data_IF_527065237220
#
_entry.id   IF_527065237220
#
_cell.length_a   1.000
_cell.length_b   1.000
_cell.length_c   1.000
_cell.angle_alpha   90.00
_cell.angle_beta   90.00
_cell.angle_gamma   90.00
#
_symmetry.space_group_name_H-M   'P 1'
#
loop_
_entity.id
_entity.type
_entity.pdbx_description
1 polymer ?
#
# COMPACT_ATOMS: atom_id res chain seq x y z
N UNK A 1 -4.32 -15.91 -11.08
CA UNK A 1 -4.69 -15.80 -9.68
C UNK A 1 -5.66 -14.42 -9.57
N UNK A 2 -6.31 -14.41 -8.86
CA UNK A 2 -6.99 -13.55 -8.77
C UNK A 2 -7.01 -11.77 -9.49
N UNK A 3 -5.56 -12.02 -8.35
CA UNK A 3 -4.92 -10.41 -9.26
C UNK A 3 -4.05 -10.70 -10.48
N UNK A 4 -3.60 -11.25 -10.45
CA UNK A 4 -3.16 -11.30 -12.29
C UNK A 4 -4.82 -11.59 -13.55
N UNK A 5 -5.60 -12.18 -12.98
CA UNK A 5 -6.75 -11.68 -13.73
C UNK A 5 -7.32 -10.12 -13.74
N UNK A 6 -7.29 -9.54 -12.73
CA UNK A 6 -8.04 -8.36 -12.37
C UNK A 6 -6.77 -7.57 -13.18
N UNK A 7 -5.41 -7.81 -13.45
CA UNK A 7 -4.20 -7.22 -14.22
C UNK A 7 -4.36 -7.35 -15.68
N UNK A 8 -5.15 -8.78 -16.00
CA UNK A 8 -5.22 -8.58 -17.41
C UNK A 8 -6.55 -7.90 -18.37
N UNK A 9 -7.09 -7.48 -17.16
CA UNK A 9 -8.56 -6.98 -17.26
C UNK A 9 -8.15 -5.50 -17.13
N UNK A 10 -7.23 -4.90 -16.78
CA UNK A 10 -6.52 -3.57 -16.33
C UNK A 10 -7.31 -2.96 -15.50
N UNK A 11 -7.82 -3.55 -14.29
CA UNK A 11 -8.25 -2.83 -13.11
C UNK A 11 -7.36 -2.71 -11.81
N UNK A 12 -5.76 -3.35 -12.10
CA UNK A 12 -4.86 -2.51 -11.06
C UNK A 12 -4.49 -1.39 -11.47
N UNK A 13 -4.43 -0.44 -11.02
CA UNK A 13 -3.61 0.74 -10.90
C UNK A 13 -4.87 1.90 -12.10
N UNK A 14 -5.70 1.46 -12.18
CA UNK A 14 -6.78 2.42 -13.92
C UNK A 14 -5.79 3.83 -13.40
N UNK A 15 -5.82 4.60 -12.73
CA UNK A 15 -5.82 5.77 -12.75
C UNK A 15 -4.26 6.28 -12.95
N UNK A 16 -3.12 4.96 -12.80
CA UNK A 16 -1.68 5.36 -13.64
C UNK A 16 -1.44 5.29 -14.79
N UNK A 17 -0.39 6.13 -15.18
CA UNK A 17 -0.02 6.19 -16.47
C UNK A 17 0.21 5.11 -17.19
N UNK A 18 -0.26 5.08 -18.42
CA UNK A 18 -0.11 3.86 -19.68
C UNK A 18 1.43 3.69 -19.44
N UNK A 19 2.61 4.92 -19.30
CA UNK A 19 3.68 4.50 -19.84
C UNK A 19 4.37 3.45 -18.61
N UNK A 20 3.67 3.20 -17.42
CA UNK A 20 4.02 2.41 -15.96
C UNK A 20 2.83 1.33 -16.56
N UNK A 21 2.21 1.22 -17.34
CA UNK A 21 1.62 -0.34 -17.45
C UNK A 21 0.26 0.26 -16.91
N UNK A 22 -0.36 1.37 -16.37
CA UNK A 22 -1.68 1.57 -15.44
C UNK A 22 -2.62 2.01 -17.26
N UNK A 23 -3.89 1.87 -16.81
CA UNK A 23 -4.82 2.14 -17.77
C UNK A 23 -4.96 3.95 -18.41
N UNK A 24 -4.38 4.70 -17.30
CA UNK A 24 -4.42 6.35 -17.65
C UNK A 24 -5.63 6.39 -17.50
N UNK A 25 -6.65 6.45 -17.01
CA UNK A 25 -7.93 6.47 -16.88
C UNK A 25 -8.09 7.49 -15.47
N UNK A 26 -9.41 8.03 -15.43
CA UNK A 26 -10.06 9.49 -14.68
C UNK A 26 -10.81 8.18 -12.89
N UNK A 27 -10.53 9.45 -12.24
CA UNK A 27 -11.50 8.69 -10.99
C UNK A 27 -12.88 8.33 -10.78
N UNK A 28 -13.46 8.95 -12.08
CA UNK A 28 -14.83 8.16 -12.58
C UNK A 28 -15.03 6.78 -12.90
N UNK A 29 -14.11 6.22 -13.68
CA UNK A 29 -13.89 5.32 -14.20
C UNK A 29 -13.22 4.08 -12.94
N UNK A 30 -12.23 4.61 -12.29
CA UNK A 30 -11.54 3.92 -11.01
C UNK A 30 -13.06 3.49 -10.14
N UNK A 31 -13.95 4.83 -9.77
CA UNK A 31 -14.92 4.46 -8.74
C UNK A 31 -15.90 3.72 -9.14
N UNK A 32 -16.94 3.69 -10.74
CA UNK A 32 -16.88 2.63 -11.43
C UNK A 32 -16.76 1.36 -11.25
N UNK A 33 -15.25 1.33 -11.66
CA UNK A 33 -14.40 -0.23 -11.26
C UNK A 33 -14.95 -0.51 -9.62
N UNK A 34 -14.42 0.34 -8.74
CA UNK A 34 -14.88 0.06 -7.29
C UNK A 34 -16.09 -0.59 -7.05
N UNK A 35 -16.71 0.26 -7.51
CA UNK A 35 -18.43 -0.25 -7.18
C UNK A 35 -18.68 -1.82 -7.17
N UNK A 36 -18.28 -2.18 -9.17
CA UNK A 36 -18.58 -3.20 -9.26
C UNK A 36 -18.26 -4.18 -8.97
N UNK A 37 -16.89 -4.10 -8.53
CA UNK A 37 -16.25 -5.36 -7.72
C UNK A 37 -16.43 -5.56 -6.20
N UNK A 38 -16.80 -4.89 -5.28
CA UNK A 38 -17.31 -4.37 -4.37
C UNK A 38 -18.92 -5.13 -4.76
N UNK A 39 -19.48 -5.06 -5.65
CA UNK A 39 -20.96 -5.60 -5.76
C UNK A 39 -20.84 -7.32 -5.51
N UNK A 40 -19.79 -8.04 -6.31
CA UNK A 40 -19.05 -9.41 -5.87
C UNK A 40 -18.56 -9.53 -4.49
N UNK A 41 -17.81 -9.08 -4.13
CA UNK A 41 -16.93 -9.27 -2.52
C UNK A 41 -16.26 -8.09 -1.95
N UNK A 42 -16.12 -7.33 -1.16
CA UNK A 42 -15.75 -6.68 -0.51
C UNK A 42 -14.09 -6.40 -0.04
N UNK A 43 -14.06 -7.99 -0.08
CA UNK A 43 -12.47 -8.63 0.06
C UNK A 43 -11.78 -8.44 -1.44
N UNK A 44 -12.35 -8.59 -2.52
CA UNK A 44 -11.95 -8.58 -3.90
C UNK A 44 -11.55 -6.95 -4.10
N UNK A 45 -12.38 -6.01 -3.87
CA UNK A 45 -12.32 -4.85 -4.02
C UNK A 45 -11.30 -3.82 -2.81
N UNK A 46 -11.28 -4.75 -1.61
CA UNK A 46 -10.15 -4.03 -0.89
C UNK A 46 -8.85 -4.18 -1.38
N UNK A 47 -8.61 -5.57 -1.71
CA UNK A 47 -7.04 -5.80 -2.12
C UNK A 47 -7.03 -4.72 -3.67
N UNK A 48 -7.95 -4.86 -4.32
CA UNK A 48 -7.72 -3.74 -5.83
C UNK A 48 -7.14 -2.29 -5.34
N UNK A 49 -7.79 -1.91 -4.26
CA UNK A 49 -7.96 -0.99 -3.49
C UNK A 49 -6.32 -0.46 -2.99
N UNK A 50 -5.66 -1.44 -2.33
CA UNK A 50 -5.10 -1.51 -1.79
C UNK A 50 -3.59 -1.60 -2.69
N UNK A 51 -3.64 -2.43 -3.65
CA UNK A 51 -2.73 -2.29 -4.87
C UNK A 51 -3.11 -1.07 -5.66
N UNK A 52 -4.11 -0.55 -6.17
CA UNK A 52 -4.26 0.84 -7.08
C UNK A 52 -3.63 1.50 -6.40
N UNK A 53 -4.25 2.29 -4.85
CA UNK A 53 -4.57 3.49 -4.24
C UNK A 53 -3.15 3.58 -3.16
N UNK A 54 -2.83 2.36 -3.04
CA UNK A 54 -1.55 2.69 -1.60
C UNK A 54 -0.71 2.29 -1.68
N UNK A 55 -0.74 1.34 -2.87
CA UNK A 55 0.91 1.22 -3.61
C UNK A 55 1.28 1.44 -4.70
N UNK A 56 0.59 1.71 -5.93
CA UNK A 56 1.10 2.13 -7.02
C UNK A 56 1.35 3.86 -6.92
N UNK A 57 -0.14 4.28 -6.27
CA UNK A 57 -0.25 6.12 -6.66
C UNK A 57 0.99 6.46 -5.51
N UNK A 58 1.69 6.08 -4.34
CA UNK A 58 2.64 6.58 -3.64
C UNK A 58 3.62 6.49 -4.36
N UNK A 59 3.77 4.88 -5.18
CA UNK A 59 4.95 5.32 -6.20
C UNK A 59 5.34 6.15 -7.64
N UNK A 60 4.23 6.37 -7.65
CA UNK A 60 4.00 7.21 -8.91
C UNK A 60 4.09 8.60 -8.30
N UNK A 61 3.81 8.90 -7.32
CA UNK A 61 3.54 10.62 -6.83
C UNK A 61 4.93 10.68 -5.98
N UNK A 62 5.52 9.98 -5.58
CA UNK A 62 6.68 10.13 -4.36
C UNK A 62 8.06 9.57 -5.55
N UNK A 63 7.50 8.29 -5.79
CA UNK A 63 9.29 7.45 -6.58
C UNK A 63 9.93 7.91 -7.54
N UNK A 64 11.16 7.76 -7.48
CA UNK A 64 12.00 8.24 -8.13
C UNK A 64 11.56 7.63 -9.82
N UNK A 65 11.96 8.19 -10.79
CA UNK A 65 11.80 7.53 -12.37
C UNK A 65 12.13 5.74 -12.12
N UNK A 66 13.43 5.62 -11.41
CA UNK A 66 13.83 4.20 -11.33
C UNK A 66 12.53 3.36 -10.43
N UNK A 67 12.43 4.01 -9.47
CA UNK A 67 11.35 3.23 -8.65
C UNK A 67 10.38 3.21 -9.23
N UNK A 68 9.66 4.16 -10.10
CA UNK A 68 8.35 3.30 -10.81
C UNK A 68 8.94 2.82 -12.34
N UNK A 69 9.77 2.79 -12.94
CA UNK A 69 9.86 1.74 -13.51
C UNK A 69 10.27 0.38 -13.61
N UNK A 70 10.56 0.08 -12.16
CA UNK A 70 10.91 -0.93 -11.50
C UNK A 70 9.90 -1.52 -11.00
N UNK A 71 8.53 -1.00 -10.59
CA UNK A 71 7.78 -1.53 -9.64
C UNK A 71 6.60 -1.53 -10.01
N UNK A 72 5.90 0.20 -11.13
CA UNK A 72 4.79 -0.03 -11.49
C UNK A 72 4.30 -1.18 -12.17
N UNK A 73 4.93 -1.63 -13.82
CA UNK A 73 4.43 -2.37 -14.66
C UNK A 73 4.63 -3.65 -14.07
N UNK A 74 4.87 -4.12 -13.01
CA UNK A 74 4.68 -5.44 -12.17
C UNK A 74 3.67 -5.90 -11.66
N UNK A 75 3.25 -4.31 -10.41
CA UNK A 75 1.77 -3.96 -9.73
C UNK A 75 0.58 -3.82 -10.83
N UNK A 76 0.69 -3.67 -12.16
CA UNK A 76 -0.23 -3.18 -12.52
C UNK A 76 -0.86 -4.85 -13.54
N UNK A 77 -0.06 -5.65 -13.84
CA UNK A 77 -0.27 -7.22 -14.02
C UNK A 77 -0.31 -7.88 -13.36
N UNK A 78 -0.13 -7.31 -11.63
CA UNK A 78 -0.74 -8.25 -10.53
C UNK A 78 0.33 -9.27 -10.51
N UNK A 79 2.00 -9.38 -11.45
CA UNK A 79 2.83 -10.28 -11.22
C UNK A 79 2.95 -9.86 -9.99
N UNK A 80 3.35 -8.98 -9.22
CA UNK A 80 3.55 -8.57 -8.01
C UNK A 80 2.66 -7.76 -7.09
N UNK A 81 2.30 -8.49 -5.87
CA UNK A 81 1.58 -7.99 -4.91
C UNK A 81 1.61 -7.00 -3.89
N UNK A 82 1.16 -5.71 -3.97
CA UNK A 82 1.78 -4.51 -2.46
C UNK A 82 0.75 -4.65 -1.68
N UNK A 83 1.32 -3.62 -0.46
CA UNK A 83 0.80 -3.54 0.53
C UNK A 83 1.29 -2.39 1.40
N UNK A 84 0.52 -1.68 2.59
CA UNK A 84 0.30 -0.79 2.85
C UNK A 84 0.71 -0.51 4.34
N UNK A 85 1.59 -0.14 4.79
CA UNK A 85 1.97 -0.24 6.26
C UNK A 85 2.36 1.33 6.99
N UNK A 86 1.08 1.75 7.26
CA UNK A 86 0.79 3.13 8.10
C UNK A 86 0.56 2.52 9.75
N UNK A 87 -0.89 1.93 9.76
CA UNK A 87 -1.11 1.65 10.97
C UNK A 87 -0.44 0.98 11.89
N UNK A 88 -0.21 1.11 13.34
CA UNK A 88 0.71 0.11 14.00
C UNK A 88 -0.36 -0.10 15.34
N UNK A 89 0.04 -1.45 16.04
CA UNK A 89 -0.80 -1.97 17.26
C UNK A 89 -1.56 -0.78 17.81
N UNK A 90 -0.88 0.42 18.61
CA UNK A 90 -1.53 1.15 19.45
C UNK A 90 -1.49 2.71 18.30
N UNK A 91 -1.12 2.70 17.61
CA UNK A 91 -1.20 3.83 16.88
C UNK A 91 -2.13 3.68 15.12
N UNK A 92 -3.82 3.67 15.49
CA UNK A 92 -4.61 3.58 14.30
C UNK A 92 -5.15 4.87 13.92
N UNK A 93 -5.67 5.46 14.53
CA UNK A 93 -6.69 6.62 14.32
C UNK A 93 -5.82 7.86 14.85
N UNK A 94 -4.62 7.86 15.28
CA UNK A 94 -3.43 8.50 15.29
C UNK A 94 -1.64 8.02 14.81
N UNK A 95 -1.71 8.23 13.38
CA UNK A 95 -0.90 7.49 12.48
C UNK A 95 0.50 8.64 12.85
N UNK A 96 -0.23 9.86 13.38
CA UNK A 96 1.35 10.89 13.67
C UNK A 96 2.39 10.53 14.74
N UNK A 97 1.48 9.50 15.43
CA UNK A 97 2.34 9.22 17.20
C UNK A 97 3.06 7.78 16.50
N UNK A 98 2.90 6.91 15.55
CA UNK A 98 3.43 5.69 14.92
C UNK A 98 5.21 6.15 15.73
N UNK A 99 5.47 4.86 16.38
CA UNK A 99 6.84 4.25 16.57
C UNK A 99 8.08 3.38 15.61
N UNK A 100 7.59 3.16 14.50
CA UNK A 100 8.32 2.78 13.44
C UNK A 100 9.35 3.70 12.92
N UNK A 101 10.76 3.41 13.22
CA UNK A 101 11.93 4.19 13.06
C UNK A 101 12.68 3.84 11.98
N UNK A 102 13.06 4.78 10.92
CA UNK A 102 14.08 4.69 9.66
C UNK A 102 15.33 5.37 10.08
N UNK A 103 16.38 4.12 10.60
CA UNK A 103 17.61 5.31 11.22
C UNK A 103 18.18 5.65 9.83
N UNK A 104 18.99 6.70 9.67
CA UNK A 104 20.03 6.52 9.06
C UNK A 104 21.16 5.86 8.68
N UNK A 105 21.79 5.16 7.91
CA UNK A 105 23.15 4.58 7.91
C UNK A 105 23.50 4.95 6.30
N UNK A 106 24.82 4.21 6.80
CA UNK A 106 25.42 4.33 4.91
C UNK A 106 24.92 3.36 4.26
N UNK A 107 24.65 4.07 2.91
CA UNK A 107 23.99 3.76 1.52
C UNK A 107 22.22 3.96 2.07
N UNK A 108 21.43 4.46 3.13
CA UNK A 108 20.35 3.83 3.26
C UNK A 108 19.72 4.18 4.77
N UNK A 109 19.01 3.15 4.78
CA UNK A 109 18.11 3.40 6.17
C UNK A 109 18.20 2.06 6.78
N UNK A 110 17.79 1.54 8.51
CA UNK A 110 17.85 0.71 8.90
C UNK A 110 16.47 1.08 9.64
N UNK A 111 15.50 0.40 8.94
CA UNK A 111 14.27 0.03 9.88
C UNK A 111 13.10 -0.69 10.82
N UNK A 112 12.74 -0.14 11.73
CA UNK A 112 12.31 -0.83 12.51
C UNK A 112 11.01 -0.67 13.67
N UNK A 113 10.62 -1.74 13.66
CA UNK A 113 9.48 -1.58 13.84
C UNK A 113 7.79 -2.62 13.89
N UNK A 114 6.70 -2.22 14.08
CA UNK A 114 5.33 -3.04 13.54
C UNK A 114 4.37 -2.56 12.85
N UNK A 115 3.82 -3.14 11.75
CA UNK A 115 2.33 -2.41 11.14
C UNK A 115 1.55 -3.17 11.91
N UNK A 116 -0.06 -3.19 11.56
CA UNK A 116 -0.63 -3.90 12.27
C UNK A 116 -2.12 -4.32 11.27
N UNK A 117 -3.10 -4.82 10.99
CA UNK A 117 -3.97 -4.65 10.13
C UNK A 117 -3.92 -4.54 8.67
N UNK A 118 -2.45 -5.04 8.26
CA UNK A 118 -2.24 -4.79 6.97
C UNK A 118 -2.69 -5.47 5.60
N UNK A 119 -3.58 -5.50 4.79
CA UNK A 119 -4.03 -5.95 3.99
C UNK A 119 -3.19 -6.14 2.86
N UNK A 120 -3.11 -7.48 2.24
CA UNK A 120 -1.89 -8.36 1.79
C UNK A 120 -0.53 -8.75 1.87
N UNK A 121 -0.20 -7.97 3.20
CA UNK A 121 1.04 -8.02 3.85
C UNK A 121 1.30 -9.45 3.84
N UNK A 122 0.70 -10.48 4.18
CA UNK A 122 1.28 -11.94 3.92
C UNK A 122 1.73 -12.48 2.74
N UNK A 123 1.24 -12.38 1.42
CA UNK A 123 1.44 -12.24 0.29
C UNK A 123 1.94 -11.31 -0.47
N UNK A 124 2.51 -10.24 0.14
CA UNK A 124 2.63 -9.42 -0.39
C UNK A 124 4.56 -9.08 -1.44
N UNK A 125 4.52 -9.08 -2.45
CA UNK A 125 5.98 -8.99 -3.01
C UNK A 125 6.91 -7.19 -2.44
N UNK A 126 5.83 -6.64 -2.62
CA UNK A 126 6.27 -5.04 -2.04
C UNK A 126 5.65 -4.32 -1.20
N UNK A 127 6.39 -3.55 -0.20
CA UNK A 127 5.57 -2.91 0.82
C UNK A 127 6.26 -1.63 0.97
N UNK A 128 5.08 -1.24 1.39
CA UNK A 128 5.20 1.08 0.90
C UNK A 128 4.97 1.17 2.61
N UNK A 129 6.43 1.62 3.57
CA UNK A 129 6.29 1.48 4.56
C UNK A 129 6.69 3.10 5.14
N UNK A 130 5.41 3.49 5.94
CA UNK A 130 6.00 5.06 6.46
C UNK A 130 6.61 4.85 8.17
N UNK A 131 7.67 5.28 8.59
CA UNK A 131 7.92 5.65 9.90
C UNK A 131 9.21 6.56 9.74
N UNK A 132 8.70 7.17 11.14
CA UNK A 132 9.58 8.62 11.40
C UNK A 132 11.31 8.54 11.19
N UNK A 133 12.09 9.33 10.18
CA UNK A 133 13.17 9.27 10.16
C UNK A 133 14.01 9.39 11.63
N UNK A 134 15.40 8.77 11.61
CA UNK A 134 15.94 9.38 12.60
C UNK A 134 17.19 10.08 12.25
N UNK A 135 17.78 10.79 12.13
CA UNK A 135 19.28 10.91 12.02
C UNK A 135 20.17 10.55 12.71
N UNK A 136 21.47 10.38 12.19
CA UNK A 136 22.66 9.70 13.10
C UNK A 136 23.33 10.07 13.71
N UNK A 137 22.81 11.43 14.74
CA UNK A 137 22.68 11.86 16.34
C UNK A 137 21.58 11.24 16.59
N UNK A 138 20.92 10.38 16.47
CA UNK A 138 19.59 10.13 17.13
C UNK A 138 18.05 11.19 16.81
N UNK A 139 18.36 12.00 17.11
CA UNK A 139 17.17 13.24 16.30
C UNK A 139 16.30 12.81 15.50
N UNK A 140 15.39 12.31 16.31
CA UNK A 140 13.91 12.05 15.51
C UNK A 140 12.86 12.66 14.45
N UNK A 141 13.56 12.81 13.24
CA UNK A 141 12.67 13.37 12.19
C UNK A 141 11.01 13.45 12.05
N UNK A 142 10.64 13.99 10.58
CA UNK A 142 9.11 13.48 9.88
C UNK A 142 9.10 12.17 9.21
N UNK A 143 7.95 12.39 9.47
CA UNK A 143 7.36 10.59 8.75
C UNK A 143 7.66 10.55 7.20
N UNK A 144 8.71 9.36 6.69
CA UNK A 144 9.03 9.24 5.64
C UNK A 144 8.20 7.88 5.05
N UNK A 145 8.38 7.81 3.67
CA UNK A 145 7.71 6.25 3.08
C UNK A 145 9.24 5.65 2.43
N UNK A 146 9.00 4.00 2.34
CA UNK A 146 9.64 3.61 2.20
C UNK A 146 9.47 2.33 1.53
N UNK A 147 9.90 1.90 0.32
CA UNK A 147 9.43 0.80 -0.60
C UNK A 147 10.36 -0.24 -0.18
N UNK A 148 10.02 -1.44 0.56
CA UNK A 148 10.52 -2.56 1.01
C UNK A 148 10.21 -3.90 0.12
N UNK A 149 11.39 -4.91 -0.18
CA UNK A 149 10.74 -5.77 -1.20
C UNK A 149 11.03 -7.04 -0.41
N UNK A 150 10.03 -8.46 -0.32
CA UNK A 150 10.09 -9.52 0.26
C UNK A 150 11.38 -10.04 0.12
N UNK A 151 11.60 -10.54 0.96
CA UNK A 151 13.13 -11.47 1.22
C UNK A 151 14.18 -10.53 2.21
N UNK A 152 14.20 -9.36 2.27
CA UNK A 152 14.72 -8.79 2.87
C UNK A 152 15.67 -9.12 4.35
N UNK A 153 16.58 -9.17 4.82
CA UNK A 153 16.20 -9.66 5.92
C UNK A 153 15.86 -8.50 7.04
N UNK A 154 15.13 -9.55 7.81
CA UNK A 154 14.47 -8.50 9.19
C UNK A 154 13.27 -8.23 8.71
N UNK A 155 12.98 -8.50 7.26
CA UNK A 155 11.04 -7.73 6.93
C UNK A 155 10.26 -9.46 7.39
N UNK A 156 9.77 -9.21 7.82
CA UNK A 156 8.70 -10.69 7.94
C UNK A 156 6.90 -9.98 7.66
N UNK A 157 6.30 -10.65 7.78
CA UNK A 157 4.33 -10.25 7.54
C UNK A 157 3.53 -11.56 7.80
N UNK A 158 3.48 -11.96 8.94
CA UNK A 158 2.58 -12.68 9.65
C UNK A 158 1.24 -12.74 9.00
N UNK A 159 0.74 -13.97 8.97
CA UNK A 159 -1.15 -13.50 8.91
C UNK A 159 -1.95 -13.42 10.19
N UNK A 160 -2.86 -12.56 10.30
CA UNK A 160 -3.96 -12.19 11.33
C UNK A 160 -4.98 -13.69 10.48
N UNK A 161 -5.24 -14.79 11.26
CA UNK A 161 -5.84 -15.60 11.31
C UNK A 161 -7.90 -15.04 11.94
N UNK A 162 -8.85 -15.69 11.63
CA UNK A 162 -10.05 -15.62 12.62
C UNK A 162 -10.75 -14.28 12.73
N UNK A 163 -11.08 -13.19 11.43
CA UNK A 163 -11.62 -12.32 11.11
C UNK A 163 -13.18 -12.84 10.99
N UNK A 164 -13.90 -11.76 12.03
CA UNK A 164 -15.62 -11.99 11.71
C UNK A 164 -15.90 -11.77 10.16
N UNK A 165 -15.30 -10.68 9.70
CA UNK A 165 -15.71 -9.94 8.08
C UNK A 165 -14.71 -9.51 7.54
N UNK A 166 -14.64 -9.47 6.30
CA UNK A 166 -14.07 -9.34 4.91
C UNK A 166 -12.93 -10.75 5.11
N UNK A 167 -13.44 -11.50 4.78
CA UNK A 167 -12.82 -12.82 5.56
C UNK A 167 -11.70 -13.36 3.85
N UNK A 168 -12.17 -12.76 2.52
CA UNK A 168 -11.77 -13.05 1.25
C UNK A 168 -10.09 -11.77 1.42
N UNK A 169 -10.15 -10.97 2.20
CA UNK A 169 -9.18 -9.70 2.27
C UNK A 169 -8.05 -10.18 2.84
N UNK A 170 -7.35 -10.91 2.41
CA UNK A 170 -6.12 -11.46 3.15
C UNK A 170 -5.18 -10.67 3.78
N UNK A 171 -4.91 -10.03 5.54
CA UNK A 171 -4.66 -9.15 6.04
C UNK A 171 -3.44 -10.04 7.40
N UNK A 172 -2.31 -9.15 7.74
CA UNK A 172 -1.39 -9.88 8.52
C UNK A 172 -0.92 -8.43 9.00
N UNK A 173 0.13 -8.52 9.69
CA UNK A 173 1.39 -7.65 10.15
C UNK A 173 2.55 -7.17 8.83
N UNK A 174 2.85 -6.46 9.62
CA UNK A 174 5.02 -6.17 8.94
C UNK A 174 5.67 -5.82 10.30
N UNK A 175 6.15 -6.70 10.16
CA UNK A 175 7.24 -6.76 11.18
C UNK A 175 8.97 -6.49 10.68
N UNK A 176 9.91 -5.21 11.16
CA UNK A 176 11.05 -4.69 10.74
C UNK A 176 11.62 -4.78 12.15
N UNK A 177 12.87 -5.37 11.54
CA UNK A 177 13.94 -5.84 12.74
C UNK A 177 15.29 -5.42 12.10
N UNK A 178 15.41 -4.23 12.02
CA UNK A 178 16.72 -3.51 11.25
C UNK A 178 16.86 -3.78 9.95
N UNK A 179 15.71 -3.72 9.37
CA UNK A 179 15.87 -3.94 7.54
C UNK A 179 16.58 -2.81 6.55
N UNK A 180 17.27 -3.42 6.75
CA UNK A 180 17.95 -2.59 5.64
C UNK A 180 17.63 -2.20 4.05
N UNK A 181 17.17 -0.86 3.84
CA UNK A 181 16.11 0.19 3.13
C UNK A 181 17.66 0.62 2.16
N UNK A 182 17.97 0.49 1.37
CA UNK A 182 18.46 1.40 0.03
C UNK A 182 17.68 2.93 0.06
N UNK A 183 19.01 4.16 -0.25
CA UNK A 183 18.44 5.09 -0.36
C UNK A 183 17.39 5.49 -1.65
N UNK A 184 17.90 4.87 -2.53
CA UNK A 184 16.66 4.96 -3.76
C UNK A 184 15.50 4.30 -3.61
N UNK A 185 15.43 3.76 -2.42
CA UNK A 185 13.77 3.04 -1.89
C UNK A 185 13.13 3.99 -1.26
N UNK A 186 13.77 5.09 -1.02
CA UNK A 186 13.22 6.16 -0.08
C UNK A 186 12.35 7.11 -0.90
N UNK A 187 11.39 7.31 -0.37
CA UNK A 187 10.68 8.61 -1.07
C UNK A 187 11.35 10.31 -1.04
N UNK A 188 11.91 10.46 -2.23
CA UNK A 188 13.13 11.73 -2.03
C UNK A 188 12.37 12.41 -1.34
N UNK A 189 11.15 13.18 -1.41
CA UNK A 189 10.61 14.48 -1.52
C UNK A 189 9.25 14.89 -0.65
N UNK A 190 9.16 13.93 -0.02
CA UNK A 190 7.61 13.65 1.10
C UNK A 190 8.16 13.32 2.57
N UNK A 191 7.44 14.34 3.33
CA UNK A 191 8.11 14.37 4.69
C UNK A 191 6.44 14.59 5.58
N UNK A 192 6.27 14.32 6.37
CA UNK A 192 5.20 14.34 7.42
C UNK A 192 4.15 13.75 6.64
N UNK A 193 2.72 13.44 7.55
CA UNK A 193 1.47 12.91 7.18
C UNK A 193 0.64 13.36 6.10
N UNK A 194 1.73 14.15 5.32
CA UNK A 194 1.05 14.49 3.55
C UNK A 194 0.87 13.89 2.87
N UNK A 195 2.39 12.69 2.90
CA UNK A 195 2.54 11.19 1.79
C UNK A 195 1.34 10.45 2.21
N UNK A 196 1.28 9.96 3.22
CA UNK A 196 -0.01 8.36 3.63
C UNK A 196 -1.14 9.33 3.35
N UNK A 197 -1.81 10.34 3.89
CA UNK A 197 -3.04 10.91 3.97
C UNK A 197 -3.31 11.07 2.06
N UNK A 198 -2.29 11.36 1.30
CA UNK A 198 -2.35 11.78 0.05
C UNK A 198 -2.73 10.47 -0.69
N UNK A 199 -2.57 8.96 -0.38
CA UNK A 199 -3.05 7.94 -0.76
C UNK A 199 -3.98 7.73 -0.37
N UNK A 200 -4.23 7.86 1.13
CA UNK A 200 -5.65 7.39 2.02
C UNK A 200 -6.93 8.18 1.47
N UNK A 201 -6.60 9.68 0.82
CA UNK A 201 -8.12 10.08 0.47
C UNK A 201 -8.52 9.32 -1.48
N UNK A 202 -7.19 9.13 -1.83
CA UNK A 202 -7.55 7.99 -2.92
C UNK A 202 -8.18 6.61 -2.62
N UNK A 203 -8.11 6.16 -1.56
CA UNK A 203 -8.16 4.77 -1.35
C UNK A 203 -9.77 5.43 -0.76
N UNK A 204 -9.66 6.50 0.05
CA UNK A 204 -11.64 6.61 0.68
C UNK A 204 -12.03 6.72 -0.24
N UNK A 205 -11.62 7.47 -1.63
CA UNK A 205 -12.75 7.84 -2.42
C UNK A 205 -13.47 6.38 -3.33
N UNK A 206 -12.67 4.96 -3.31
CA UNK A 206 -12.73 3.95 -3.98
C UNK A 206 -13.67 3.32 -2.34
N UNK A 207 -13.39 3.34 -1.97
CA UNK A 207 -13.89 2.71 -0.72
C UNK A 207 -15.83 3.26 -0.69
N UNK A 208 -15.73 4.52 -0.74
CA UNK A 208 -17.28 5.38 -1.14
C UNK A 208 -18.01 5.33 -2.01
N UNK A 209 -17.00 4.72 -3.63
CA UNK A 209 -18.04 4.19 -4.37
C UNK A 209 -18.46 2.81 -4.15
N UNK A 210 -17.37 1.48 -3.90
CA UNK A 210 -17.56 0.22 -3.13
C UNK A 210 -18.42 0.13 -2.16
N UNK A 211 -19.08 0.96 -1.58
CA UNK A 211 -20.11 0.89 -0.67
C UNK A 211 -21.23 0.99 -1.22
N UNK A 212 -21.63 2.04 -2.45
CA UNK A 212 -22.68 1.80 -3.16
C UNK A 212 -23.14 0.37 -3.93
N UNK A 213 -21.71 -0.42 -4.49
CA UNK A 213 -22.13 -1.45 -4.60
C UNK A 213 -22.74 -2.33 -4.11
N UNK A 214 -22.04 -2.89 -3.06
CA UNK A 214 -22.57 -3.04 -1.57
C UNK A 214 -24.02 -3.19 -1.73
N UNK A 215 -24.35 -2.06 -1.51
CA UNK A 215 -25.96 -1.34 -1.35
C UNK A 215 -26.81 -2.20 -2.79
N UNK A 216 -26.63 -1.84 -3.75
CA UNK A 216 -27.35 -2.11 -4.37
C UNK A 216 -27.24 -3.74 -5.13
N UNK A 217 -26.48 -4.10 -4.26
CA UNK A 217 -26.44 -5.85 -4.29
C UNK A 217 -27.43 -5.96 -3.28
N UNK A 218 -27.72 -5.60 -1.81
CA UNK A 218 -28.35 -5.49 -1.01
C UNK A 218 -29.57 -5.57 -1.19
N UNK A 219 -30.22 -4.29 -2.29
CA UNK A 219 -31.52 -4.11 -2.59
C UNK A 219 -31.90 -4.99 -3.92
N UNK A 220 -31.26 -5.60 -4.41
CA UNK A 220 -31.46 -6.22 -5.46
C UNK A 220 -31.85 -8.01 -4.89
N UNK A 221 -31.63 -8.13 -3.75
CA UNK A 221 -31.66 -9.66 -3.33
C UNK A 221 -33.03 -9.77 -2.84
#
# INVERSE_FOLDING_TARGET
>A
SIFREMGELGLLGPTIPEQYGGAGLNYVAYGLIAREVERVDSGYRSMMSVQSSLVMVPINEFGSEATKQKYLPKLATGEWIGCFGLTEPNHGSDPGSMLARAKKVDGGYSLSGAKMWITNSPIADVFVVWAKEVTADGTVGPIRGFVLEKGWKGLSAPAIHGKVGLRASITGEIVMDEVFCPEENAFPEVRGLKGPFTCLNSARYGIAWGALGAAEDCWHR
#
